data_IF_114446824250
#
_entry.id   IF_114446824250
#
_cell.length_a   1.000
_cell.length_b   1.000
_cell.length_c   1.000
_cell.angle_alpha   90.00
_cell.angle_beta   90.00
_cell.angle_gamma   90.00
#
_symmetry.space_group_name_H-M   'P 1'
#
loop_
_entity.id
_entity.type
_entity.pdbx_description
1 polymer ?
#
# COMPACT_ATOMS: atom_id res chain seq x y z
N UNK A 1 -17.41 28.23 -16.29
CA UNK A 1 -16.06 27.48 -16.59
C UNK A 1 -15.97 27.59 -14.52
N UNK A 2 -15.38 26.30 -13.94
CA UNK A 2 -15.35 26.82 -12.23
C UNK A 2 -14.16 27.62 -12.62
N UNK A 3 -14.41 27.97 -11.69
CA UNK A 3 -12.56 28.84 -10.68
C UNK A 3 -11.94 27.78 -10.60
N UNK A 4 -10.15 27.96 -10.13
CA UNK A 4 -9.54 27.49 -10.44
C UNK A 4 -9.79 27.19 -8.92
N UNK A 5 -9.67 27.83 -7.59
CA UNK A 5 -10.19 27.58 -6.21
C UNK A 5 -11.17 26.24 -6.19
N UNK A 6 -12.46 26.25 -6.65
CA UNK A 6 -13.76 25.87 -6.87
C UNK A 6 -12.68 24.39 -7.59
N UNK A 7 -11.72 24.41 -8.41
CA UNK A 7 -11.92 22.95 -9.03
C UNK A 7 -10.61 22.19 -7.91
N UNK A 8 -10.07 23.13 -6.86
CA UNK A 8 -8.61 22.68 -6.28
C UNK A 8 -9.72 22.17 -4.80
N UNK A 9 -11.26 23.03 -4.40
CA UNK A 9 -11.73 22.72 -3.72
C UNK A 9 -12.80 20.96 -3.75
N UNK A 10 -12.66 21.43 -4.78
CA UNK A 10 -13.76 20.09 -5.47
C UNK A 10 -12.90 18.70 -5.36
N UNK A 11 -11.68 18.83 -5.84
CA UNK A 11 -10.95 17.93 -5.83
C UNK A 11 -10.45 17.17 -4.87
N UNK A 12 -9.82 18.28 -3.22
CA UNK A 12 -9.53 17.98 -2.42
C UNK A 12 -10.82 17.21 -1.42
N UNK A 13 -12.10 17.40 -1.63
CA UNK A 13 -13.03 17.14 -1.51
C UNK A 13 -13.35 15.52 -1.38
N UNK A 14 -13.59 15.19 -2.93
CA UNK A 14 -12.79 13.91 -3.64
C UNK A 14 -11.92 13.30 -2.87
N UNK A 15 -10.94 13.40 -2.97
CA UNK A 15 -10.00 12.41 -2.09
C UNK A 15 -10.30 12.57 -1.00
N UNK A 16 -10.51 13.40 -0.13
CA UNK A 16 -10.76 13.42 1.14
C UNK A 16 -12.04 12.04 1.26
N UNK A 17 -12.94 12.34 0.88
CA UNK A 17 -14.39 11.75 0.65
C UNK A 17 -13.81 10.06 0.20
N UNK A 18 -12.95 9.52 -0.28
CA UNK A 18 -12.33 8.34 -0.64
C UNK A 18 -11.36 7.69 0.26
N UNK A 19 -10.72 8.88 0.96
CA UNK A 19 -9.65 8.39 2.00
C UNK A 19 -10.64 7.79 2.97
N UNK A 20 -11.72 8.71 3.34
CA UNK A 20 -12.31 8.47 4.21
C UNK A 20 -13.66 6.87 3.96
N UNK A 21 -13.44 6.87 2.43
CA UNK A 21 -14.06 5.71 2.28
C UNK A 21 -13.30 4.14 2.56
N UNK A 22 -11.98 4.18 2.01
CA UNK A 22 -10.99 3.44 1.72
C UNK A 22 -10.77 2.61 3.53
N UNK A 23 -10.73 3.78 3.91
CA UNK A 23 -10.45 3.01 5.86
C UNK A 23 -11.58 2.42 5.62
N UNK A 24 -12.34 2.18 5.50
CA UNK A 24 -13.76 1.64 5.77
C UNK A 24 -13.86 0.11 5.02
N UNK A 25 -13.49 0.43 3.82
CA UNK A 25 -14.23 -0.82 2.30
C UNK A 25 -12.49 -0.97 1.83
N UNK A 26 -12.38 -2.00 1.78
CA UNK A 26 -11.04 -2.60 1.48
C UNK A 26 -11.42 -3.19 -0.18
N UNK A 27 -10.03 -2.52 -0.95
CA UNK A 27 -9.95 -2.57 -2.15
C UNK A 27 -10.63 -3.95 -2.79
N UNK A 28 -11.53 -4.20 -3.79
CA UNK A 28 -12.02 -5.24 -4.66
C UNK A 28 -10.98 -6.43 -4.71
N UNK A 29 -10.10 -6.47 -5.47
CA UNK A 29 -9.22 -7.67 -5.35
C UNK A 29 -8.10 -7.61 -4.07
N UNK A 30 -8.19 -6.94 -2.96
CA UNK A 30 -7.91 -7.48 -1.62
C UNK A 30 -8.92 -8.12 -0.97
N UNK A 31 -10.09 -8.13 -1.37
CA UNK A 31 -11.61 -8.77 -0.93
C UNK A 31 -11.44 -9.73 -1.06
N UNK A 32 -11.86 -10.12 -3.08
CA UNK A 32 -11.50 -11.30 -3.28
C UNK A 32 -10.96 -12.11 -2.96
N UNK A 33 -9.30 -11.47 -3.14
CA UNK A 33 -8.29 -12.61 -2.34
C UNK A 33 -8.15 -13.19 -0.83
N UNK A 34 -9.02 -12.09 0.28
CA UNK A 34 -9.46 -12.89 1.25
C UNK A 34 -10.24 -13.75 1.18
N UNK A 35 -11.35 -13.61 0.39
CA UNK A 35 -12.48 -14.40 0.34
C UNK A 35 -11.49 -16.25 -0.40
N UNK A 36 -10.80 -15.91 -1.44
CA UNK A 36 -10.38 -16.64 -1.82
C UNK A 36 -9.36 -17.97 -1.19
N UNK A 37 -8.65 -16.81 -0.39
CA UNK A 37 -7.90 -17.45 0.41
C UNK A 37 -8.53 -18.44 1.66
N UNK A 38 -9.52 -17.70 2.00
CA UNK A 38 -10.39 -18.50 2.89
C UNK A 38 -11.10 -19.96 2.42
N UNK A 39 -11.46 -20.21 1.45
CA UNK A 39 -12.06 -20.61 0.75
C UNK A 39 -10.84 -22.63 0.56
N UNK A 40 -9.67 -22.01 -0.01
CA UNK A 40 -8.34 -22.89 0.17
C UNK A 40 -7.84 -23.26 1.55
N UNK A 41 -8.05 -22.40 2.58
CA UNK A 41 -7.21 -23.15 3.61
C UNK A 41 -8.24 -24.07 4.02
N UNK A 42 -7.44 -25.61 4.85
CA UNK A 42 -7.50 -26.29 5.23
C UNK A 42 -7.13 -26.43 6.92
N UNK A 43 -6.35 -25.85 7.51
CA UNK A 43 -6.72 -25.44 8.81
C UNK A 43 -8.02 -25.11 9.38
N UNK A 44 -8.35 -25.27 10.12
CA UNK A 44 -9.97 -24.98 11.04
C UNK A 44 -9.67 -23.74 11.46
N UNK A 45 -8.57 -23.92 12.63
CA UNK A 45 -8.07 -22.57 13.20
C UNK A 45 -7.76 -21.34 12.24
N UNK A 46 -7.50 -21.80 11.40
CA UNK A 46 -6.64 -20.56 10.75
C UNK A 46 -7.97 -19.97 9.77
N UNK A 47 -9.04 -21.08 8.89
CA UNK A 47 -9.85 -20.56 8.33
C UNK A 47 -11.06 -19.70 9.25
N UNK A 48 -11.17 -20.34 10.61
CA UNK A 48 -11.99 -19.32 11.87
C UNK A 48 -11.38 -17.63 11.96
N UNK A 49 -10.34 -17.70 11.58
CA UNK A 49 -9.46 -16.29 11.19
C UNK A 49 -10.01 -15.56 10.36
N UNK A 50 -9.57 -15.99 9.08
CA UNK A 50 -10.35 -15.94 7.43
C UNK A 50 -11.76 -15.03 7.73
N UNK A 51 -12.86 -16.26 8.36
CA UNK A 51 -14.04 -15.60 8.65
C UNK A 51 -14.16 -14.12 9.54
N UNK A 52 -13.61 -14.37 10.47
CA UNK A 52 -13.71 -13.03 11.41
C UNK A 52 -13.02 -12.36 10.61
N UNK A 53 -11.99 -12.15 9.90
CA UNK A 53 -11.75 -10.74 9.01
C UNK A 53 -12.72 -10.05 7.98
N UNK A 54 -13.52 -11.73 7.28
CA UNK A 54 -14.60 -11.21 6.57
C UNK A 54 -15.61 -10.60 7.47
N UNK A 55 -15.61 -10.79 8.39
CA UNK A 55 -17.01 -10.22 9.37
C UNK A 55 -16.76 -8.88 9.55
N UNK A 56 -15.14 -8.91 10.09
CA UNK A 56 -14.72 -7.95 10.09
C UNK A 56 -14.78 -6.54 9.20
N UNK A 57 -14.86 -6.88 7.68
CA UNK A 57 -15.13 -6.15 6.77
C UNK A 57 -16.19 -5.63 6.15
N UNK A 58 -17.50 -6.36 6.83
CA UNK A 58 -18.66 -6.18 6.76
C UNK A 58 -19.30 -5.27 7.90
N UNK A 59 -19.00 -5.66 9.13
CA UNK A 59 -19.12 -4.70 9.94
C UNK A 59 -19.05 -3.27 9.69
N UNK A 60 -17.60 -3.35 9.67
CA UNK A 60 -16.70 -1.46 8.76
C UNK A 60 -18.10 -0.81 7.99
N UNK A 61 -18.34 -1.77 7.30
CA UNK A 61 -18.98 -1.00 6.60
C UNK A 61 -20.24 -1.01 6.64
N UNK A 62 -21.25 -1.71 7.32
CA UNK A 62 -22.33 -1.54 8.12
C UNK A 62 -22.18 -0.57 9.48
N UNK A 63 -21.16 -0.45 10.02
CA UNK A 63 -21.13 0.64 11.10
C UNK A 63 -20.27 1.71 10.55
N UNK A 64 -20.03 1.85 9.17
CA UNK A 64 -19.64 3.24 8.84
C UNK A 64 -17.88 3.47 9.66
N UNK A 65 -17.43 2.63 9.97
CA UNK A 65 -16.19 2.68 10.64
C UNK A 65 -14.85 1.96 10.07
N UNK A 66 -14.16 2.75 10.05
CA UNK A 66 -12.55 2.12 9.95
C UNK A 66 -12.57 0.50 9.97
N UNK A 67 -12.16 0.04 8.92
CA UNK A 67 -11.52 -1.49 9.55
C UNK A 67 -11.06 -1.98 10.40
N UNK A 68 -9.68 -0.88 10.94
CA UNK A 68 -8.90 -1.14 11.59
C UNK A 68 -8.60 -0.21 12.78
N UNK A 69 -8.23 -0.34 13.89
CA UNK A 69 -8.24 0.85 14.81
C UNK A 69 -6.46 1.25 14.47
N UNK A 70 -5.94 1.01 13.98
CA UNK A 70 -4.21 1.58 13.22
C UNK A 70 -5.04 2.15 11.81
N UNK A 71 -5.51 3.20 12.01
CA UNK A 71 -6.02 3.59 10.26
C UNK A 71 -4.54 3.65 9.65
N UNK A 72 -3.47 3.63 10.27
CA UNK A 72 -1.98 4.19 9.70
C UNK A 72 -1.54 5.52 9.81
N UNK A 73 -0.22 5.91 8.54
CA UNK A 73 0.00 7.37 8.12
C UNK A 73 -0.25 6.91 6.69
N UNK A 74 -1.32 8.12 5.91
CA UNK A 74 -1.15 8.58 4.61
C UNK A 74 -0.20 8.56 3.64
N UNK A 75 0.18 8.19 2.88
CA UNK A 75 1.19 8.04 1.93
C UNK A 75 0.51 8.34 0.39
N UNK A 76 1.07 9.08 -0.26
CA UNK A 76 0.63 8.91 -1.61
C UNK A 76 1.88 8.80 -2.75
N UNK A 77 1.62 7.57 -3.57
CA UNK A 77 2.01 7.79 -4.99
C UNK A 77 1.43 8.24 -5.94
N UNK A 78 2.14 9.63 -6.47
CA UNK A 78 1.25 10.28 -7.37
C UNK A 78 2.17 10.55 -9.00
N UNK A 79 1.32 10.09 -10.43
CA UNK A 79 1.77 9.74 -11.50
C UNK A 79 1.31 11.11 -12.13
N UNK A 80 1.70 11.71 -12.05
CA UNK A 80 1.21 13.74 -12.51
C UNK A 80 1.41 13.84 -14.37
N UNK A 81 0.64 14.42 -15.08
CA UNK A 81 0.91 14.92 -16.55
C UNK A 81 2.04 16.19 -15.97
N UNK A 82 2.81 16.55 -16.69
CA UNK A 82 3.22 18.01 -16.82
C UNK A 82 2.61 19.03 -17.32
N UNK A 83 1.71 18.80 -18.46
CA UNK A 83 0.24 19.70 -18.44
C UNK A 83 -0.92 19.84 -17.68
N UNK A 84 -0.63 18.96 -16.63
CA UNK A 84 -2.08 18.59 -15.48
C UNK A 84 -1.91 20.10 -14.58
N UNK A 85 -3.44 20.79 -15.07
CA UNK A 85 -3.65 22.10 -14.43
C UNK A 85 -3.27 22.80 -13.13
N UNK A 86 -3.29 21.51 -11.82
CA UNK A 86 -3.62 21.73 -10.81
C UNK A 86 -2.44 21.41 -9.94
N UNK A 87 -1.36 20.94 -11.49
CA UNK A 87 0.09 20.91 -10.71
C UNK A 87 0.95 21.63 -9.66
N UNK A 88 0.74 22.35 -9.50
CA UNK A 88 1.09 23.56 -8.20
C UNK A 88 0.57 23.18 -7.01
N UNK A 89 -0.72 22.75 -7.23
CA UNK A 89 -1.78 22.79 -6.29
C UNK A 89 -1.39 21.74 -5.43
N UNK A 90 -1.17 20.12 -6.18
CA UNK A 90 -1.29 19.40 -5.97
C UNK A 90 -0.52 18.63 -4.47
N UNK A 91 0.15 19.22 -4.10
CA UNK A 91 0.46 19.12 -2.23
C UNK A 91 -0.51 19.14 -1.63
N UNK A 92 -0.66 20.25 -1.72
CA UNK A 92 -1.68 21.54 -0.36
C UNK A 92 -2.90 20.85 -0.72
N UNK A 93 -3.45 20.06 -1.95
CA UNK A 93 -4.62 19.27 -1.85
C UNK A 93 -4.66 17.89 -1.43
N UNK A 94 -3.81 17.45 -1.34
CA UNK A 94 -3.45 16.56 -0.61
C UNK A 94 -3.14 15.94 0.63
N UNK A 95 -2.48 17.09 1.16
CA UNK A 95 -1.91 17.44 2.53
C UNK A 95 -3.71 17.91 3.41
N UNK A 96 -4.22 18.70 2.83
CA UNK A 96 -5.85 19.28 3.75
C UNK A 96 -6.79 17.98 2.81
N UNK A 97 -6.82 17.26 1.83
CA UNK A 97 -7.31 16.53 1.99
C UNK A 97 -7.48 14.92 3.38
N UNK A 98 -5.89 15.02 3.55
CA UNK A 98 -5.67 14.22 5.00
C UNK A 98 -6.07 14.69 5.79
N UNK A 99 -6.06 15.81 6.30
CA UNK A 99 -6.69 16.66 7.22
C UNK A 99 -8.15 16.65 7.66
N UNK A 100 -8.82 16.58 6.22
CA UNK A 100 -10.37 16.71 5.90
C UNK A 100 -10.83 15.14 6.93
N UNK A 101 -10.19 14.24 5.69
CA UNK A 101 -10.62 12.99 5.72
C UNK A 101 -10.14 12.20 7.40
N UNK A 102 -9.48 12.97 8.05
CA UNK A 102 -8.64 12.69 9.58
C UNK A 102 -10.44 12.71 10.63
N UNK A 103 -10.53 13.96 10.31
CA UNK A 103 -11.88 14.81 10.93
C UNK A 103 -13.22 13.74 11.07
N UNK A 104 -13.27 13.29 9.61
CA UNK A 104 -14.79 13.07 9.01
C UNK A 104 -14.43 11.48 8.86
N UNK A 105 -13.79 10.54 8.95
CA UNK A 105 -13.87 9.21 8.68
C UNK A 105 -14.15 8.60 10.37
N UNK A 106 -13.90 8.83 11.56
CA UNK A 106 -12.48 9.75 12.16
C UNK A 106 -11.49 8.63 12.05
N UNK A 107 -9.97 9.60 11.47
CA UNK A 107 -8.95 8.76 11.79
C UNK A 107 -8.30 8.76 12.92
N UNK A 108 -7.45 7.68 13.25
CA UNK A 108 -6.64 7.79 14.53
C UNK A 108 -5.36 8.81 14.27
N UNK A 109 -5.32 9.61 15.24
CA UNK A 109 -4.01 10.38 15.05
C UNK A 109 -2.84 9.73 15.30
N UNK A 110 -2.02 9.05 14.10
CA UNK A 110 -0.65 8.36 13.64
C UNK A 110 0.20 9.18 13.76
N UNK A 111 0.14 10.64 13.64
CA UNK A 111 1.46 11.65 12.74
C UNK A 111 2.03 12.63 14.12
N UNK A 112 3.50 11.57 14.65
CA UNK A 112 4.29 12.12 15.53
C UNK A 112 5.42 12.63 15.27
N UNK A 113 5.74 14.08 15.97
CA UNK A 113 7.24 14.65 15.35
C UNK A 113 8.49 13.81 15.97
N UNK A 114 9.20 13.37 15.11
CA UNK A 114 10.04 12.55 15.41
C UNK A 114 11.10 12.91 16.37
N UNK A 115 11.27 14.03 17.14
CA UNK A 115 12.35 14.34 18.24
C UNK A 115 11.84 15.07 18.85
N UNK A 116 10.54 15.66 18.80
CA UNK A 116 9.68 16.49 20.20
C UNK A 116 8.95 15.28 20.57
N UNK A 117 8.71 14.26 20.27
CA UNK A 117 7.66 13.08 20.54
C UNK A 117 6.30 13.72 20.59
N UNK A 118 5.66 14.89 20.06
CA UNK A 118 4.26 14.57 20.49
C UNK A 118 3.81 14.64 19.34
N UNK A 119 2.50 14.50 19.02
CA UNK A 119 1.38 14.17 18.48
C UNK A 119 0.85 15.42 17.71
N UNK A 120 1.02 15.52 16.38
CA UNK A 120 0.65 16.53 15.59
C UNK A 120 -0.75 17.14 15.83
N UNK A 121 -2.02 16.25 15.85
CA UNK A 121 -3.59 16.01 16.03
C UNK A 121 -4.08 16.77 14.78
N UNK A 122 -3.65 16.30 14.08
CA UNK A 122 -3.76 16.39 11.95
C UNK A 122 -3.56 15.18 11.09
N UNK A 123 -2.51 14.34 11.56
CA UNK A 123 -2.28 13.57 10.88
C UNK A 123 -1.37 13.91 9.41
N UNK A 124 -1.05 15.68 9.85
CA UNK A 124 -0.08 16.16 8.85
C UNK A 124 1.31 16.23 9.84
N UNK A 125 2.43 16.62 8.82
CA UNK A 125 3.72 16.67 10.20
C UNK A 125 4.75 17.50 8.66
N UNK A 126 5.86 17.13 9.19
CA UNK A 126 6.75 17.54 8.56
C UNK A 126 7.01 15.88 7.45
N UNK A 127 7.29 16.28 6.42
CA UNK A 127 6.85 15.17 5.44
C UNK A 127 5.73 14.38 5.58
N UNK A 128 4.43 14.50 6.65
CA UNK A 128 3.56 13.40 6.66
C UNK A 128 2.55 13.97 5.77
N UNK A 129 1.57 13.75 4.75
CA UNK A 129 2.03 12.35 4.21
C UNK A 129 2.47 12.55 3.29
N UNK A 130 3.70 11.62 3.34
CA UNK A 130 4.58 11.30 1.72
C UNK A 130 4.15 11.27 1.43
N UNK A 131 4.47 12.53 -0.11
CA UNK A 131 4.04 11.95 -1.77
C UNK A 131 5.21 11.52 -2.70
N UNK A 132 5.19 10.89 -3.14
CA UNK A 132 6.13 10.53 -4.40
C UNK A 132 5.58 10.78 -5.48
N UNK A 133 6.26 11.37 -6.07
CA UNK A 133 6.25 11.81 -7.41
C UNK A 133 7.10 11.35 -8.96
N UNK A 134 6.09 10.84 -9.68
CA UNK A 134 6.32 10.44 -11.08
C UNK A 134 5.42 11.62 -11.91
N UNK A 135 6.22 12.30 -12.54
CA UNK A 135 6.10 13.17 -13.36
C UNK A 135 6.14 12.87 -15.19
N UNK A 136 5.38 12.65 -15.81
CA UNK A 136 4.78 12.64 -17.16
C UNK A 136 4.99 13.36 -17.93
N UNK A 137 6.10 13.54 -19.31
CA UNK A 137 5.72 14.65 -19.94
C UNK A 137 4.79 14.35 -21.01
N UNK A 138 4.18 15.72 -20.96
CA UNK A 138 2.98 15.66 -22.09
C UNK A 138 1.59 15.27 -22.00
N UNK A 139 1.03 14.46 -20.90
CA UNK A 139 -0.46 14.38 -20.28
C UNK A 139 -0.68 15.53 -19.48
N UNK A 140 -1.86 15.58 -19.30
CA UNK A 140 -2.62 16.34 -18.62
C UNK A 140 -3.72 15.78 -17.64
N UNK A 141 -3.57 14.68 -17.14
CA UNK A 141 -4.35 13.82 -16.40
C UNK A 141 -3.25 13.71 -14.93
N UNK A 142 -4.17 13.06 -14.14
CA UNK A 142 -3.22 12.32 -12.86
C UNK A 142 -3.61 11.30 -12.28
N UNK A 143 -2.50 10.10 -12.07
CA UNK A 143 -3.29 9.19 -11.30
C UNK A 143 -2.91 9.12 -9.92
N UNK A 144 -3.56 9.30 -8.59
CA UNK A 144 -3.03 9.52 -7.48
C UNK A 144 -3.74 7.79 -6.43
N UNK A 145 -2.55 7.43 -5.97
CA UNK A 145 -2.20 5.99 -5.24
C UNK A 145 -2.10 6.70 -3.94
N UNK A 146 -3.48 6.42 -2.93
CA UNK A 146 -3.10 6.97 -1.40
C UNK A 146 -3.50 5.15 -0.83
N UNK A 147 -2.38 5.30 0.43
CA UNK A 147 -2.26 4.13 1.00
C UNK A 147 -1.87 4.53 2.34
N UNK A 148 -2.79 3.30 3.30
CA UNK A 148 -3.21 3.68 4.59
C UNK A 148 -2.14 2.83 5.56
N UNK A 149 -0.45 3.38 5.54
CA UNK A 149 0.32 2.91 6.05
C UNK A 149 0.06 2.24 7.45
N UNK A 150 -0.07 1.28 8.01
CA UNK A 150 -0.24 0.78 9.47
C UNK A 150 1.69 0.90 10.26
N UNK A 151 1.11 0.84 11.89
CA UNK A 151 2.37 0.59 12.14
C UNK A 151 3.11 -0.79 12.44
N UNK A 152 2.24 -1.57 12.57
CA UNK A 152 2.58 -3.20 12.28
C UNK A 152 3.48 -3.21 10.98
N UNK A 153 2.67 -2.90 9.99
CA UNK A 153 2.91 -3.17 8.59
C UNK A 153 4.62 -2.50 8.04
N UNK A 154 4.69 -1.43 8.87
CA UNK A 154 6.37 -0.84 8.70
C UNK A 154 7.06 -1.37 9.71
N UNK A 155 6.91 -2.14 10.69
CA UNK A 155 8.01 -3.68 11.28
C UNK A 155 9.13 -3.80 10.17
N UNK A 156 8.05 -4.70 9.78
CA UNK A 156 9.29 -5.72 8.73
C UNK A 156 9.84 -4.90 7.39
N UNK A 157 9.22 -3.33 7.67
CA UNK A 157 10.63 -2.47 6.07
C UNK A 157 11.83 -2.82 5.99
N UNK A 158 12.96 -3.54 5.63
CA UNK A 158 13.80 -3.23 5.77
C UNK A 158 14.69 -2.91 4.02
N UNK A 159 16.13 -3.15 4.31
CA UNK A 159 16.60 -2.93 2.70
C UNK A 159 18.11 -3.64 3.33
N UNK A 160 18.86 -3.80 2.26
CA UNK A 160 20.27 -4.66 1.79
C UNK A 160 20.84 -4.19 1.01
N UNK A 161 22.01 -4.35 0.85
CA UNK A 161 23.15 -4.00 -0.75
C UNK A 161 23.91 -5.54 -0.73
N UNK A 162 23.29 -6.19 -1.41
CA UNK A 162 24.03 -7.42 -1.52
C UNK A 162 25.24 -7.72 -2.32
N UNK A 163 26.16 -8.26 -2.42
CA UNK A 163 27.32 -8.50 -3.06
C UNK A 163 26.63 -9.46 -4.76
N UNK A 164 27.42 -9.14 -5.56
CA UNK A 164 27.26 -9.85 -6.79
C UNK A 164 26.74 -11.44 -6.83
N UNK A 165 27.95 -11.98 -5.77
CA UNK A 165 27.78 -13.75 -5.69
C UNK A 165 26.89 -14.19 -4.99
N UNK A 166 26.15 -13.16 -4.57
CA UNK A 166 24.67 -13.80 -3.58
C UNK A 166 24.24 -14.25 -4.18
N UNK A 167 24.09 -13.18 -5.83
CA UNK A 167 23.00 -13.52 -6.62
C UNK A 167 21.33 -13.16 -6.37
N UNK A 168 20.50 -13.31 -6.73
CA UNK A 168 19.22 -13.09 -6.49
C UNK A 168 18.52 -14.65 -5.86
N UNK A 169 19.29 -15.95 -5.37
CA UNK A 169 18.75 -16.88 -3.92
C UNK A 169 19.21 -15.92 -2.73
N UNK A 170 20.54 -15.01 -3.10
CA UNK A 170 20.46 -13.86 -1.52
C UNK A 170 19.52 -13.32 -1.74
N UNK A 171 18.87 -12.55 -2.90
CA UNK A 171 17.80 -11.47 -2.41
C UNK A 171 16.32 -12.28 -1.81
N UNK A 172 15.81 -13.83 -2.35
CA UNK A 172 15.05 -14.60 -1.59
C UNK A 172 15.71 -15.03 -0.36
N UNK A 173 16.92 -15.46 -0.44
CA UNK A 173 16.86 -15.71 1.53
C UNK A 173 16.52 -14.19 2.39
N UNK A 174 17.33 -13.09 1.82
CA UNK A 174 16.60 -12.13 2.10
C UNK A 174 15.38 -11.69 2.90
N UNK A 175 14.23 -12.09 1.77
CA UNK A 175 13.10 -11.84 1.76
C UNK A 175 12.50 -12.80 2.61
N UNK A 176 12.80 -13.96 2.73
CA UNK A 176 12.46 -14.97 3.52
C UNK A 176 13.05 -15.06 5.45
N UNK A 177 14.52 -14.66 5.22
CA UNK A 177 14.77 -14.36 6.64
C UNK A 177 13.81 -12.96 7.42
N UNK A 178 13.34 -12.15 6.74
CA UNK A 178 12.48 -11.29 6.97
C UNK A 178 11.42 -11.25 7.68
N UNK A 179 10.84 -11.80 6.66
CA UNK A 179 8.95 -12.77 6.91
C UNK A 179 9.34 -13.61 8.28
N UNK A 180 10.18 -14.20 8.29
CA UNK A 180 10.56 -14.93 9.20
C UNK A 180 10.65 -14.62 10.62
N UNK A 181 11.48 -13.83 10.84
CA UNK A 181 11.58 -12.64 11.94
C UNK A 181 10.25 -12.36 12.20
N UNK A 182 9.90 -11.29 11.27
CA UNK A 182 8.86 -9.81 11.24
C UNK A 182 7.82 -10.41 11.25
N UNK A 183 7.41 -10.98 10.13
CA UNK A 183 6.07 -11.41 9.60
C UNK A 183 4.73 -11.50 9.83
N UNK A 184 4.88 -11.97 11.26
CA UNK A 184 3.66 -11.76 12.21
C UNK A 184 3.12 -10.76 12.65
N UNK A 185 4.53 -9.76 13.08
CA UNK A 185 4.07 -8.55 13.30
C UNK A 185 3.26 -7.84 12.64
N UNK A 186 3.58 -7.85 10.93
CA UNK A 186 2.50 -7.29 10.15
C UNK A 186 0.80 -7.63 10.04
N UNK A 187 0.40 -8.77 10.72
CA UNK A 187 -0.91 -9.12 10.96
C UNK A 187 -1.58 -9.59 9.30
N UNK A 188 -0.65 -11.00 9.48
CA UNK A 188 -1.05 -11.87 8.10
C UNK A 188 -2.23 -12.21 7.88
N UNK A 189 -2.70 -12.60 6.69
CA UNK A 189 -1.91 -12.37 5.54
C UNK A 189 -1.21 -11.25 4.97
N UNK A 190 -0.18 -11.32 4.20
CA UNK A 190 0.83 -10.27 3.74
C UNK A 190 0.45 -10.23 2.61
N UNK A 191 0.82 -8.76 1.90
CA UNK A 191 1.32 -7.87 0.90
C UNK A 191 3.14 -7.72 0.84
N UNK A 192 3.51 -8.26 0.20
CA UNK A 192 4.99 -8.63 0.44
C UNK A 192 5.57 -7.50 -0.72
N UNK A 193 5.83 -6.84 -0.85
CA UNK A 193 6.34 -5.28 -1.74
C UNK A 193 8.25 -5.60 -2.00
N UNK A 194 8.83 -6.07 -3.14
CA UNK A 194 9.87 -5.97 -3.16
C UNK A 194 10.49 -5.18 -3.95
N UNK A 195 11.48 -4.50 -3.89
CA UNK A 195 12.22 -3.31 -4.44
C UNK A 195 13.26 -3.72 -5.00
N UNK A 196 13.77 -4.02 -6.40
CA UNK A 196 15.67 -4.23 -6.46
C UNK A 196 15.86 -3.64 -7.36
N UNK A 197 16.78 -2.52 -7.53
CA UNK A 197 17.52 -1.15 -8.01
C UNK A 197 19.20 -1.08 -7.78
N UNK A 198 18.97 0.46 -8.07
CA UNK A 198 20.41 0.70 -8.47
C UNK A 198 21.43 1.01 -7.09
N UNK A 199 20.52 1.59 -6.11
CA UNK A 199 20.81 2.03 -4.99
C UNK A 199 19.54 1.67 -3.71
N UNK A 200 19.61 0.97 -2.36
CA UNK A 200 19.12 0.91 -1.48
C UNK A 200 18.27 1.99 -1.08
N UNK A 201 18.16 3.50 -1.49
CA UNK A 201 17.24 4.26 -1.71
C UNK A 201 15.79 4.21 -2.37
N UNK A 202 16.57 3.67 -4.10
CA UNK A 202 15.67 3.48 -5.02
C UNK A 202 14.57 2.12 -4.83
N UNK A 203 15.67 1.28 -4.44
CA UNK A 203 14.89 -0.29 -4.10
C UNK A 203 13.81 -0.13 -3.02
N UNK A 204 14.03 0.85 -1.97
CA UNK A 204 13.17 1.37 -1.04
C UNK A 204 11.84 1.37 -1.52
N UNK A 205 11.84 2.93 -2.40
CA UNK A 205 10.58 3.31 -2.87
C UNK A 205 10.32 2.79 -3.90
N UNK A 206 10.48 1.75 -4.64
CA UNK A 206 10.08 0.41 -5.48
C UNK A 206 9.72 -0.43 -4.75
N UNK A 207 9.81 -0.71 -3.45
CA UNK A 207 9.44 -2.30 -2.68
C UNK A 207 8.05 -1.13 -2.24
N UNK A 208 7.69 -0.48 -1.85
CA UNK A 208 6.75 0.72 -1.47
C UNK A 208 6.09 0.76 -2.97
N UNK A 209 6.54 1.16 -3.89
CA UNK A 209 5.50 1.03 -5.48
C UNK A 209 4.52 -0.55 -5.62
N UNK A 210 5.60 -1.62 -5.43
CA UNK A 210 5.24 -2.85 -5.72
C UNK A 210 3.62 -3.14 -4.67
N UNK A 211 3.61 -2.06 -3.71
CA UNK A 211 2.25 -2.80 -2.64
C UNK A 211 1.19 -1.75 -3.77
N UNK A 212 1.42 -0.97 -4.47
CA UNK A 212 0.11 -0.02 -5.09
C UNK A 212 -0.34 -0.91 -6.22
N UNK A 213 0.50 -2.08 -6.81
CA UNK A 213 -0.34 -2.94 -7.76
C UNK A 213 -1.42 -4.08 -6.76
N UNK A 214 -2.32 -4.40 -7.55
CA UNK A 214 -3.44 -4.99 -7.56
C UNK A 214 -3.02 -6.45 -6.80
N UNK A 215 -3.02 -6.84 -5.49
CA UNK A 215 -2.56 -7.95 -5.09
C UNK A 215 -2.36 -9.62 -6.21
N UNK A 216 -3.28 -9.80 -7.13
CA UNK A 216 -3.68 -10.50 -7.92
C UNK A 216 -2.33 -10.82 -9.73
N UNK A 217 -1.95 -9.20 -9.24
CA UNK A 217 -0.88 -9.03 -10.55
C UNK A 217 0.37 -9.66 -10.39
N UNK A 218 0.72 -9.70 -11.52
CA UNK A 218 2.01 -10.26 -11.69
C UNK A 218 2.86 -9.32 -12.60
N UNK A 219 4.31 -9.36 -12.48
CA UNK A 219 4.96 -8.49 -12.99
C UNK A 219 5.53 -8.48 -14.53
N UNK A 220 5.56 -7.54 -15.08
CA UNK A 220 5.28 -7.88 -16.70
C UNK A 220 6.79 -8.11 -17.50
N UNK A 221 8.12 -8.48 -16.03
CA UNK A 221 9.33 -9.16 -16.53
C UNK A 221 9.07 -10.86 -16.19
N UNK A 222 8.94 -11.71 -17.20
CA UNK A 222 8.83 -13.24 -16.71
C UNK A 222 9.92 -13.61 -15.63
N UNK A 223 10.68 -12.83 -15.32
CA UNK A 223 11.64 -13.33 -14.56
C UNK A 223 11.21 -12.71 -12.83
N UNK A 224 10.64 -11.56 -13.20
CA UNK A 224 10.46 -11.30 -11.98
C UNK A 224 9.24 -11.79 -11.46
N UNK A 225 8.09 -12.07 -12.62
CA UNK A 225 6.99 -12.65 -11.91
C UNK A 225 7.34 -14.26 -11.84
N UNK A 226 8.39 -14.93 -12.16
CA UNK A 226 8.85 -16.31 -11.41
C UNK A 226 9.08 -16.03 -10.11
N UNK A 227 9.97 -14.82 -9.93
CA UNK A 227 10.44 -15.18 -8.56
C UNK A 227 9.35 -14.48 -7.47
N UNK A 228 8.30 -13.88 -8.16
CA UNK A 228 6.84 -13.59 -7.16
C UNK A 228 6.66 -14.70 -6.95
N UNK A 229 6.15 -15.73 -7.59
CA UNK A 229 5.44 -16.57 -7.10
C UNK A 229 6.43 -17.51 -6.61
N UNK A 230 8.01 -17.47 -6.76
CA UNK A 230 8.96 -18.47 -5.75
C UNK A 230 9.05 -17.90 -4.55
N UNK A 231 8.95 -16.54 -4.27
CA UNK A 231 8.64 -15.98 -2.97
C UNK A 231 7.36 -15.95 -1.96
N UNK A 232 6.38 -16.42 -3.19
CA UNK A 232 5.04 -16.36 -2.59
C UNK A 232 4.65 -17.51 -1.85
N UNK A 233 5.06 -19.21 -2.79
CA UNK A 233 5.51 -20.47 -2.02
C UNK A 233 6.53 -20.41 -1.20
N UNK A 234 7.52 -19.73 -0.89
CA UNK A 234 8.38 -20.07 0.17
C UNK A 234 7.79 -19.59 1.47
N UNK A 235 7.09 -18.01 1.25
CA UNK A 235 6.81 -17.87 2.27
C UNK A 235 5.36 -18.44 2.97
N UNK A 236 4.62 -18.84 2.36
CA UNK A 236 3.95 -19.93 2.25
C UNK A 236 4.14 -20.98 3.46
N UNK A 237 5.27 -21.76 2.99
CA UNK A 237 5.96 -22.71 3.56
C UNK A 237 6.48 -22.31 5.20
N UNK A 238 6.46 -21.00 5.22
CA UNK A 238 6.70 -20.96 6.81
C UNK A 238 6.13 -21.51 8.24
N UNK A 239 4.32 -20.79 7.27
CA UNK A 239 3.22 -21.29 8.20
C UNK A 239 2.73 -20.63 8.91
N UNK A 240 3.03 -19.31 8.76
CA UNK A 240 2.50 -18.77 10.36
C UNK A 240 0.99 -18.45 9.82
N UNK A 241 0.28 -18.50 8.77
CA UNK A 241 -0.83 -18.64 8.33
C UNK A 241 -1.88 -17.00 8.95
N UNK A 242 -2.65 -16.95 9.02
CA UNK A 242 -3.37 -15.88 9.12
C UNK A 242 -3.68 -15.49 10.67
N UNK A 243 -2.74 -14.12 11.19
CA UNK A 243 -2.77 -13.41 12.62
C UNK A 243 -1.57 -14.77 13.07
N UNK A 244 -1.17 -15.42 12.44
CA UNK A 244 0.00 -16.17 13.38
C UNK A 244 -0.59 -17.82 13.96
N UNK A 245 -1.68 -18.18 13.45
CA UNK A 245 -2.51 -18.85 13.92
C UNK A 245 -2.26 -19.96 12.91
N UNK A 246 -1.18 -20.47 12.24
CA UNK A 246 -0.63 -21.48 11.61
C UNK A 246 -1.98 -21.19 10.22
N UNK A 247 -1.41 -22.70 9.73
CA UNK A 247 -2.13 -22.30 7.87
C UNK A 247 -1.49 -22.38 6.71
N UNK A 248 -1.73 -22.91 5.62
CA UNK A 248 -1.01 -22.75 4.66
C UNK A 248 -0.82 -20.94 3.73
N UNK A 249 -1.59 -20.42 4.23
CA UNK A 249 -1.70 -19.33 3.61
C UNK A 249 -1.29 -17.97 4.40
N UNK A 250 0.17 -17.81 3.97
CA UNK A 250 0.47 -16.12 5.10
C UNK A 250 0.29 -15.14 4.54
N UNK A 251 0.41 -15.08 2.56
CA UNK A 251 0.48 -14.13 1.93
C UNK A 251 -0.33 -13.71 1.45
N UNK A 252 -1.20 -12.44 1.03
CA UNK A 252 -2.09 -12.24 -0.14
C UNK A 252 -1.52 -12.25 -1.29
N UNK A 253 0.14 -11.95 -1.44
CA UNK A 253 0.84 -11.97 -2.47
C UNK A 253 2.05 -11.45 -2.37
N UNK A 254 3.21 -11.39 -3.23
CA UNK A 254 4.40 -11.14 -3.28
C UNK A 254 4.29 -10.05 -4.51
N UNK A 255 4.55 -9.00 -4.44
CA UNK A 255 4.83 -7.93 -6.23
C UNK A 255 6.26 -7.53 -5.50
N UNK A 256 7.00 -7.13 -7.41
CA UNK A 256 8.75 -7.08 -7.10
C UNK A 256 8.34 -5.99 -8.38
N UNK A 257 8.62 -4.92 -8.08
CA UNK A 257 9.04 -3.84 -9.24
C UNK A 257 10.63 -3.89 -8.94
N UNK A 258 11.66 -3.06 -10.18
CA UNK A 258 12.85 -3.11 -10.07
C UNK A 258 12.78 -1.74 -11.22
N UNK A 259 14.73 -1.95 -11.01
CA UNK A 259 15.24 -0.86 -11.84
C UNK A 259 16.22 -1.55 -12.35
N UNK A 260 17.26 -0.85 -13.32
CA UNK A 260 18.48 -0.95 -13.58
C UNK A 260 19.69 -0.79 -12.25
N UNK A 261 20.84 -2.01 -12.19
CA UNK A 261 21.40 -2.10 -11.02
C UNK A 261 22.66 -1.64 -11.56
N UNK A 262 23.88 -1.35 -10.34
CA UNK A 262 25.01 -1.12 -11.08
C UNK A 262 25.81 -2.82 -10.83
N UNK A 263 26.71 -3.34 -11.76
CA UNK A 263 26.97 -4.76 -12.11
C UNK A 263 27.20 -4.98 -10.31
N UNK A 264 28.23 -4.37 -9.76
CA UNK A 264 28.43 -4.76 -8.72
C UNK A 264 28.23 -4.72 -7.35
N UNK A 265 26.64 -4.76 -7.32
CA UNK A 265 25.83 -4.76 -5.96
C UNK A 265 24.30 -5.34 -6.51
N UNK A 266 23.47 -5.56 -5.41
CA UNK A 266 22.42 -5.91 -5.56
C UNK A 266 21.28 -5.21 -4.77
N UNK A 267 21.08 -3.56 -4.95
CA UNK A 267 20.06 -2.99 -4.04
C UNK A 267 19.08 -3.73 -4.14
N UNK A 268 18.08 -4.11 -2.28
CA UNK A 268 17.15 -4.44 -2.48
C UNK A 268 16.47 -3.98 -1.18
N UNK A 269 15.32 -3.71 -1.61
CA UNK A 269 14.46 -3.90 -0.28
C UNK A 269 12.61 -4.31 -0.40
N UNK A 270 12.70 -4.64 0.92
CA UNK A 270 10.92 -5.31 1.13
C UNK A 270 10.26 -3.77 1.68
N UNK A 271 9.04 -3.95 1.48
CA UNK A 271 7.73 -3.26 2.19
C UNK A 271 7.07 -4.09 2.38
N UNK A 272 5.75 -4.00 3.81
CA UNK A 272 5.24 -5.14 4.09
C UNK A 272 3.88 -4.31 4.35
N UNK A 273 2.58 -5.15 3.21
CA UNK A 273 1.06 -4.65 3.61
C UNK A 273 0.47 -6.14 4.33
N UNK A 274 -0.21 -5.51 6.01
CA UNK A 274 -1.18 -6.45 6.09
C UNK A 274 -2.33 -7.11 5.53
N UNK A 275 -3.01 -7.94 6.48
CA UNK A 275 -4.43 -8.23 5.18
C UNK A 275 -5.64 -7.22 5.09
N UNK A 276 -5.18 -5.96 5.80
CA UNK A 276 -6.57 -5.03 6.23
C UNK A 276 -5.51 -3.86 5.09
N UNK A 277 -5.13 -4.65 3.53
CA UNK A 277 -4.24 -3.20 2.53
C UNK A 277 -5.02 -2.26 2.19
N UNK A 278 -5.68 -1.46 3.00
CA UNK A 278 -5.95 0.04 2.64
C UNK A 278 -5.27 0.88 1.53
N UNK A 279 -5.38 0.92 0.13
CA UNK A 279 -5.18 1.50 -1.07
C UNK A 279 -5.94 2.12 -2.06
N UNK A 280 -5.61 2.57 -2.23
CA UNK A 280 -6.74 3.59 -3.77
C UNK A 280 -5.79 3.35 -4.88
N UNK A 281 -6.65 3.72 -5.98
CA UNK A 281 -6.44 4.26 -7.47
C UNK A 281 -7.06 5.33 -7.85
N UNK A 282 -7.17 6.33 -8.25
CA UNK A 282 -8.03 7.77 -8.25
C UNK A 282 -7.19 8.11 -9.51
N UNK A 283 -8.04 8.58 -10.63
CA UNK A 283 -7.56 9.15 -11.73
C UNK A 283 -8.45 10.45 -11.58
N UNK A 284 -7.91 11.25 -12.05
CA UNK A 284 -8.34 12.94 -12.49
C UNK A 284 -8.40 13.38 -13.94
N UNK A 285 -9.05 13.85 -14.68
CA UNK A 285 -8.75 14.20 -15.81
C UNK A 285 -8.48 15.90 -15.54
N UNK A 286 -8.38 16.55 -16.77
CA UNK A 286 -7.74 17.91 -16.61
C UNK A 286 -9.01 18.71 -16.60
N UNK A 287 -10.62 18.39 -16.55
CA UNK A 287 -11.77 18.79 -16.30
C UNK A 287 -12.30 18.70 -14.90
N UNK A 288 -11.45 18.12 -13.96
CA UNK A 288 -11.63 17.30 -12.54
C UNK A 288 -12.53 16.38 -12.58
N UNK A 289 -13.07 15.23 -13.39
CA UNK A 289 -13.62 14.12 -13.70
C UNK A 289 -12.64 12.94 -12.78
N UNK A 290 -13.25 12.35 -12.04
CA UNK A 290 -12.64 11.24 -10.89
C UNK A 290 -13.39 10.18 -11.14
N UNK A 291 -12.06 9.09 -11.67
CA UNK A 291 -12.62 8.04 -11.98
C UNK A 291 -11.89 6.95 -11.01
N UNK A 292 -12.33 6.26 -9.91
CA UNK A 292 -12.29 5.36 -9.04
C UNK A 292 -11.56 4.00 -9.87
N UNK A 293 -10.74 3.34 -9.59
CA UNK A 293 -10.25 2.01 -10.51
C UNK A 293 -10.02 0.84 -9.14
N UNK A 294 -9.89 0.76 -7.94
CA UNK A 294 -9.69 0.27 -6.88
C UNK A 294 -10.77 -0.21 -6.18
N UNK A 295 -11.83 0.43 -6.40
CA UNK A 295 -13.34 -0.19 -5.84
C UNK A 295 -14.44 0.17 -6.94
N UNK A 296 -15.03 -1.13 -7.23
CA UNK A 296 -15.91 -0.76 -8.37
C UNK A 296 -17.56 -0.54 -8.20
N UNK A 297 -17.90 0.68 -8.55
CA UNK A 297 -19.46 1.23 -8.49
C UNK A 297 -18.72 2.48 -7.36
N UNK A 298 -17.61 2.88 -7.18
CA UNK A 298 -17.84 4.36 -6.16
C UNK A 298 -17.76 5.42 -7.10
N UNK A 299 -18.65 6.08 -6.96
CA UNK A 299 -18.65 7.70 -7.57
C UNK A 299 -18.56 9.04 -6.62
N UNK A 300 -17.55 10.00 -6.93
CA UNK A 300 -17.16 10.77 -6.07
C UNK A 300 -17.55 12.18 -6.55
#
# INVERSE_FOLDING_TARGET
MSTKEQQVQEMTNKIANFISYMAKVLPDDVQEKIHELAQDEKNPMAKSIYETMQHNMDLAAQLNRPSCQDTGVLQFWVKVGSNYPLLGELEDILREATYKATQEAPLRLNCVETFDEFNTGKNIGLTAPYIHWDIVPGRDDVEIFPYMAGGGCSLPGSGKTLMPGEGYEGVAKFVLDLMTSYGLNACPPLLVGVGIATTIDTAAGLSKKALMRPVSSKAPNEKAAYMEQLLEDGINKIGIGPQGMGGDKTVLGVNIEHGTRHPSVISCAVSVGCWNHRRGDLVFDKDGNCTVKSHKGVTL
#
